data_IF_257836611918
#
_entry.id   IF_257836611918
#
_cell.length_a   1.000
_cell.length_b   1.000
_cell.length_c   1.000
_cell.angle_alpha   90.00
_cell.angle_beta   90.00
_cell.angle_gamma   90.00
#
_symmetry.space_group_name_H-M   'P 1'
#
loop_
_entity.id
_entity.type
_entity.pdbx_description
1 polymer ?
#
# COMPACT_ATOMS: atom_id res chain seq x y z
N UNK A 1 4.32 5.66 -40.62
CA UNK A 1 6.11 5.21 -40.88
C UNK A 1 5.66 5.85 -39.26
N UNK A 2 6.58 5.04 -38.74
CA UNK A 2 6.54 5.06 -37.23
C UNK A 2 7.32 5.86 -36.63
N UNK A 3 7.89 6.86 -35.98
CA UNK A 3 8.53 8.04 -34.91
C UNK A 3 9.13 6.82 -33.79
N UNK A 4 9.78 5.91 -33.68
CA UNK A 4 9.78 5.28 -32.59
C UNK A 4 11.26 5.38 -32.22
N UNK A 5 11.79 6.72 -32.03
CA UNK A 5 13.06 7.85 -31.63
C UNK A 5 12.93 8.33 -31.10
N UNK A 6 12.46 8.25 -29.78
CA UNK A 6 12.98 9.70 -28.46
C UNK A 6 12.54 8.61 -27.14
N UNK A 7 13.10 7.64 -26.99
CA UNK A 7 13.05 7.21 -25.49
C UNK A 7 14.32 7.66 -25.00
N UNK A 8 14.54 8.41 -24.02
CA UNK A 8 15.68 8.59 -23.87
C UNK A 8 17.09 7.31 -23.35
N UNK A 9 17.55 6.81 -23.93
CA UNK A 9 17.92 4.78 -23.56
C UNK A 9 18.96 5.18 -22.69
N UNK A 10 18.67 4.36 -21.41
CA UNK A 10 19.29 4.60 -19.85
C UNK A 10 20.95 4.04 -20.56
N UNK A 11 21.94 5.19 -20.21
CA UNK A 11 23.78 4.99 -20.47
C UNK A 11 23.61 3.44 -19.59
N UNK A 12 24.49 2.90 -20.87
CA UNK A 12 25.09 1.34 -20.46
C UNK A 12 26.55 1.20 -20.35
N UNK A 13 26.93 0.55 -19.84
CA UNK A 13 28.39 0.15 -19.44
C UNK A 13 29.44 0.89 -20.27
N UNK A 14 29.12 0.74 -22.15
CA UNK A 14 30.03 1.21 -22.96
C UNK A 14 30.08 2.37 -23.38
N UNK A 15 28.98 3.09 -22.79
CA UNK A 15 28.63 4.73 -22.74
C UNK A 15 29.32 5.30 -21.27
N UNK A 16 29.52 5.11 -20.35
CA UNK A 16 30.39 5.25 -19.37
C UNK A 16 32.01 5.19 -20.01
N UNK A 17 32.60 4.04 -20.38
CA UNK A 17 33.59 4.03 -21.00
C UNK A 17 34.32 4.87 -21.99
N UNK A 18 33.11 5.39 -22.93
CA UNK A 18 33.16 5.96 -24.04
C UNK A 18 33.47 7.44 -23.45
N UNK A 19 32.90 7.53 -22.45
CA UNK A 19 32.65 9.17 -21.86
C UNK A 19 33.65 9.20 -21.18
N UNK A 20 34.61 8.36 -20.20
CA UNK A 20 35.91 8.62 -19.71
C UNK A 20 36.84 8.61 -20.36
N UNK A 21 37.25 7.97 -21.99
CA UNK A 21 38.03 8.27 -22.79
C UNK A 21 38.19 9.42 -23.12
N UNK A 22 37.04 10.32 -23.24
CA UNK A 22 36.96 11.64 -24.09
C UNK A 22 37.13 12.54 -23.02
N UNK A 23 37.12 12.28 -21.75
CA UNK A 23 37.50 13.77 -21.06
C UNK A 23 39.25 13.68 -20.38
N UNK A 24 39.79 14.49 -21.24
CA UNK A 24 41.05 15.35 -21.47
C UNK A 24 41.82 15.49 -19.97
N UNK A 25 41.07 14.80 -18.94
CA UNK A 25 41.75 15.24 -17.21
C UNK A 25 41.36 13.71 -16.74
N UNK A 26 42.89 13.02 -16.01
CA UNK A 26 43.54 12.21 -15.18
C UNK A 26 42.14 12.46 -14.38
N UNK A 27 41.49 11.34 -14.08
CA UNK A 27 40.27 10.77 -12.95
C UNK A 27 40.74 10.00 -12.52
N UNK A 28 40.59 9.69 -10.99
CA UNK A 28 40.98 8.60 -10.64
C UNK A 28 39.49 7.81 -9.86
N UNK A 29 38.78 7.78 -10.94
CA UNK A 29 37.42 7.22 -11.12
C UNK A 29 36.93 6.19 -12.75
N UNK A 30 36.41 4.55 -11.67
CA UNK A 30 36.43 3.33 -12.53
C UNK A 30 35.16 3.87 -13.26
N UNK A 31 34.93 3.04 -14.02
CA UNK A 31 33.47 2.60 -14.90
C UNK A 31 32.07 2.22 -13.84
N UNK A 32 32.92 1.29 -13.30
CA UNK A 32 31.73 0.95 -11.74
C UNK A 32 31.53 2.36 -10.92
N UNK A 33 32.29 3.54 -11.17
CA UNK A 33 31.97 4.21 -9.72
C UNK A 33 30.76 5.45 -10.38
N UNK A 34 31.10 5.52 -11.58
CA UNK A 34 30.05 6.31 -12.69
C UNK A 34 28.96 5.55 -12.50
N UNK A 35 28.80 4.13 -13.02
CA UNK A 35 27.89 3.64 -13.24
C UNK A 35 26.47 3.34 -12.01
N UNK A 36 27.49 3.58 -10.83
CA UNK A 36 27.13 3.58 -9.06
C UNK A 36 26.27 4.94 -8.82
N UNK A 37 27.38 6.23 -9.69
CA UNK A 37 26.91 7.48 -8.73
C UNK A 37 25.29 7.53 -10.51
N UNK A 38 25.51 6.77 -11.51
CA UNK A 38 24.14 7.01 -12.28
C UNK A 38 22.77 6.54 -11.70
N UNK A 39 22.84 5.12 -10.98
CA UNK A 39 22.36 4.39 -10.60
C UNK A 39 21.86 5.30 -9.01
N UNK A 40 22.56 6.08 -8.37
CA UNK A 40 22.17 6.94 -7.30
C UNK A 40 21.44 7.71 -7.95
N UNK A 41 21.89 8.49 -8.57
CA UNK A 41 21.29 9.83 -9.11
C UNK A 41 19.67 9.35 -9.73
N UNK A 42 19.65 8.13 -10.77
CA UNK A 42 18.51 7.85 -10.97
C UNK A 42 17.39 7.58 -9.73
N UNK A 43 18.01 7.00 -8.41
CA UNK A 43 17.05 7.04 -7.23
C UNK A 43 16.59 8.62 -6.65
N UNK A 44 17.87 9.13 -6.56
CA UNK A 44 17.25 10.71 -6.06
C UNK A 44 16.14 11.21 -7.13
N UNK A 45 16.51 11.29 -8.45
CA UNK A 45 15.33 11.74 -8.99
C UNK A 45 14.02 10.53 -9.61
N UNK A 46 13.79 9.62 -8.88
CA UNK A 46 12.76 8.84 -8.94
C UNK A 46 12.40 9.57 -7.51
N UNK A 47 13.12 9.88 -6.82
CA UNK A 47 12.41 9.95 -5.12
C UNK A 47 11.82 11.38 -5.24
N UNK A 48 12.40 12.10 -6.09
CA UNK A 48 12.06 13.56 -5.84
C UNK A 48 10.56 13.90 -6.66
N UNK A 49 10.76 12.61 -7.73
CA UNK A 49 9.15 12.94 -8.60
C UNK A 49 7.94 12.06 -7.54
N UNK A 50 8.75 10.83 -6.54
CA UNK A 50 7.87 10.78 -5.79
C UNK A 50 7.74 11.73 -4.57
N UNK A 51 8.22 12.12 -4.42
CA UNK A 51 7.70 13.34 -3.11
C UNK A 51 7.02 14.67 -3.50
N UNK A 52 6.51 14.71 -4.98
CA UNK A 52 5.73 15.78 -5.05
C UNK A 52 4.52 15.02 -5.58
N UNK A 53 4.18 13.73 -4.91
CA UNK A 53 2.85 13.38 -5.23
C UNK A 53 2.27 13.43 -3.65
N UNK A 54 1.14 13.93 -3.27
CA UNK A 54 0.93 14.22 -1.80
C UNK A 54 -0.65 12.48 -1.91
N UNK A 55 -0.63 12.13 -0.61
CA UNK A 55 -1.41 11.21 -0.58
C UNK A 55 -2.99 11.58 -0.73
N UNK A 56 -3.44 12.84 -0.50
CA UNK A 56 -4.41 13.49 -0.91
C UNK A 56 -5.06 13.32 -2.31
N UNK A 57 -3.91 12.93 -3.35
CA UNK A 57 -4.12 12.49 -4.91
C UNK A 57 -4.24 11.03 -5.12
N UNK A 58 -4.38 10.23 -4.02
CA UNK A 58 -3.88 8.82 -4.56
C UNK A 58 -4.91 8.15 -3.55
N UNK A 59 -5.30 8.47 -2.77
CA UNK A 59 -6.51 8.06 -1.63
C UNK A 59 -7.25 8.21 -1.63
N UNK A 60 -7.97 6.49 -1.30
CA UNK A 60 -9.42 6.61 -1.89
C UNK A 60 -10.56 7.08 -0.92
N UNK A 61 -11.74 7.83 -1.30
CA UNK A 61 -12.59 8.90 -0.68
C UNK A 61 -14.04 8.54 -1.25
N UNK A 62 -14.87 8.60 -0.86
CA UNK A 62 -14.90 8.80 0.39
C UNK A 62 -14.80 7.51 1.18
N UNK A 63 -14.48 7.29 2.69
CA UNK A 63 -14.22 6.16 3.43
C UNK A 63 -15.21 5.99 4.17
N UNK A 64 -15.44 4.41 3.94
CA UNK A 64 -16.71 3.73 4.63
C UNK A 64 -16.06 3.13 6.19
N UNK A 65 -16.52 3.54 7.13
CA UNK A 65 -16.17 3.50 8.36
C UNK A 65 -17.59 2.55 8.99
N UNK A 66 -16.99 2.00 10.26
CA UNK A 66 -18.10 1.72 11.07
C UNK A 66 -17.50 2.44 12.64
N UNK A 67 -18.55 2.10 13.40
CA UNK A 67 -18.41 2.73 15.15
C UNK A 67 -17.88 1.02 15.85
N UNK A 68 -17.18 1.78 16.83
CA UNK A 68 -16.99 0.57 17.73
C UNK A 68 -17.84 -0.84 17.90
N UNK A 69 -19.47 -0.54 18.30
CA UNK A 69 -20.37 -1.03 18.67
C UNK A 69 -20.74 -2.00 17.88
N UNK A 70 -20.33 -1.65 16.40
CA UNK A 70 -21.13 -2.04 15.35
C UNK A 70 -21.11 -4.08 15.23
N UNK A 71 -21.93 -4.40 15.21
CA UNK A 71 -21.57 -5.68 15.24
C UNK A 71 -20.84 -6.43 13.93
N UNK A 72 -19.74 -7.34 14.68
CA UNK A 72 -18.81 -7.62 13.61
C UNK A 72 -19.24 -8.24 12.51
N UNK A 73 -20.56 -8.94 12.01
CA UNK A 73 -21.40 -9.55 11.06
C UNK A 73 -21.43 -8.38 10.23
N UNK A 74 -21.86 -7.13 10.27
CA UNK A 74 -22.61 -5.98 10.04
C UNK A 74 -21.20 -5.23 9.21
N UNK A 75 -19.85 -5.35 10.15
CA UNK A 75 -18.77 -5.07 9.59
C UNK A 75 -18.40 -5.84 8.21
N UNK A 76 -18.76 -7.51 8.06
CA UNK A 76 -18.29 -8.25 7.81
C UNK A 76 -18.85 -8.12 6.26
N UNK A 77 -19.90 -7.86 6.35
CA UNK A 77 -21.47 -8.01 5.33
C UNK A 77 -21.11 -6.41 4.37
N UNK A 78 -20.52 -5.42 5.16
CA UNK A 78 -19.78 -4.35 4.51
C UNK A 78 -18.99 -4.83 3.75
N UNK A 79 -17.69 -5.49 4.06
CA UNK A 79 -16.23 -5.47 3.36
C UNK A 79 -16.71 -6.09 2.34
N UNK A 80 -17.74 -6.98 2.52
CA UNK A 80 -18.11 -8.29 1.05
C UNK A 80 -18.42 -7.67 0.16
N UNK A 81 -19.91 -6.63 0.62
CA UNK A 81 -20.73 -5.56 -0.35
C UNK A 81 -20.38 -4.98 -1.25
N UNK A 82 -19.08 -4.04 -0.85
CA UNK A 82 -18.33 -2.80 -1.19
C UNK A 82 -16.87 -3.20 -1.74
N UNK A 83 -16.80 -4.52 -1.31
CA UNK A 83 -15.28 -4.93 -1.77
C UNK A 83 -13.95 -4.41 -1.65
N UNK A 84 -14.28 -4.28 0.25
CA UNK A 84 -13.04 -3.89 0.41
C UNK A 84 -12.64 -4.23 1.68
N UNK A 85 -11.65 -4.88 1.86
CA UNK A 85 -10.54 -5.91 2.74
C UNK A 85 -10.10 -4.94 4.44
N UNK A 86 -10.96 -4.46 4.74
CA UNK A 86 -11.35 -3.66 5.54
C UNK A 86 -11.66 -2.30 6.24
N UNK A 87 -11.93 -1.85 7.32
CA UNK A 87 -12.75 -0.59 7.61
C UNK A 87 -11.88 0.01 8.63
N UNK A 88 -11.48 1.71 8.60
CA UNK A 88 -11.78 2.19 9.68
C UNK A 88 -12.77 2.16 10.63
N UNK A 89 -12.27 2.27 12.46
CA UNK A 89 -13.49 2.71 13.34
C UNK A 89 -13.35 3.62 13.87
N UNK A 90 -14.83 4.37 13.84
CA UNK A 90 -14.39 6.33 14.17
C UNK A 90 -15.12 6.03 15.48
N UNK A 91 -15.08 6.72 16.69
CA UNK A 91 -15.97 7.41 17.37
C UNK A 91 -17.32 8.35 16.76
N UNK A 92 -18.04 8.85 17.58
CA UNK A 92 -19.25 9.53 17.51
C UNK A 92 -18.76 11.26 16.46
N UNK A 93 -17.52 11.16 16.96
CA UNK A 93 -17.08 12.83 16.41
C UNK A 93 -16.10 12.19 14.68
N UNK A 94 -16.15 10.81 14.62
CA UNK A 94 -15.13 10.83 13.70
C UNK A 94 -13.97 10.89 13.34
N UNK A 95 -13.13 10.48 14.81
CA UNK A 95 -12.09 10.28 14.99
C UNK A 95 -11.34 8.89 15.11
N UNK A 96 -10.25 8.28 14.78
CA UNK A 96 -9.89 6.84 14.45
C UNK A 96 -9.64 6.19 15.84
N UNK A 97 -10.80 5.51 15.73
CA UNK A 97 -10.58 4.50 17.02
C UNK A 97 -9.73 3.50 16.89
N UNK A 98 -9.85 2.82 15.63
CA UNK A 98 -9.38 1.35 15.23
C UNK A 98 -9.40 1.13 13.95
N UNK A 99 -9.11 0.34 13.58
CA UNK A 99 -9.50 -0.23 12.37
C UNK A 99 -9.57 -1.80 12.33
N UNK A 100 -10.49 -2.32 11.58
CA UNK A 100 -10.47 -3.63 11.50
C UNK A 100 -10.81 -4.31 9.83
N UNK A 101 -10.12 -5.57 10.06
CA UNK A 101 -9.77 -5.80 8.49
C UNK A 101 -10.07 -7.64 8.09
N UNK A 102 -10.15 -8.00 7.01
CA UNK A 102 -10.00 -9.32 6.47
C UNK A 102 -9.43 -10.70 7.57
N UNK A 103 -8.28 -9.70 8.37
CA UNK A 103 -7.59 -10.89 9.02
C UNK A 103 -8.10 -11.04 10.30
N UNK A 104 -8.49 -9.63 10.48
CA UNK A 104 -9.22 -9.69 12.25
C UNK A 104 -10.54 -10.82 11.89
N UNK A 105 -11.17 -10.38 10.94
CA UNK A 105 -12.17 -11.19 10.89
C UNK A 105 -11.91 -12.90 10.80
N UNK A 106 -11.31 -13.37 10.00
CA UNK A 106 -10.92 -14.80 9.85
C UNK A 106 -10.41 -15.40 11.51
N UNK A 107 -9.40 -14.21 12.16
CA UNK A 107 -9.05 -14.69 13.48
C UNK A 107 -9.98 -15.08 14.55
N UNK A 108 -11.53 -14.19 14.27
CA UNK A 108 -12.59 -14.37 15.30
C UNK A 108 -13.16 -15.06 15.06
N UNK A 109 -13.01 -15.60 13.92
CA UNK A 109 -13.91 -17.04 13.20
C UNK A 109 -12.98 -17.99 13.66
N UNK A 110 -12.07 -17.92 14.54
CA UNK A 110 -10.68 -19.14 14.84
C UNK A 110 -9.78 -19.90 13.63
N UNK A 111 -10.39 -18.97 12.62
CA UNK A 111 -9.29 -19.39 11.27
C UNK A 111 -7.53 -18.38 12.06
N UNK A 112 -6.37 -19.02 11.57
CA UNK A 112 -4.99 -18.67 11.86
C UNK A 112 -4.68 -17.24 10.86
N UNK A 113 -5.35 -15.95 10.72
CA UNK A 113 -4.65 -15.37 10.31
C UNK A 113 -3.11 -14.81 9.90
N UNK A 114 -2.01 -15.51 10.24
CA UNK A 114 -0.86 -15.74 10.36
C UNK A 114 -0.02 -16.28 10.67
N UNK A 115 0.26 -17.06 9.45
CA UNK A 115 1.36 -17.71 9.14
C UNK A 115 1.95 -17.17 7.29
N UNK A 116 3.33 -16.33 7.17
CA UNK A 116 3.50 -15.53 6.64
C UNK A 116 3.75 -16.38 5.03
N UNK A 117 3.54 -17.77 5.63
CA UNK A 117 4.07 -18.95 4.17
C UNK A 117 2.18 -19.60 3.63
N UNK A 118 1.33 -19.21 4.20
CA UNK A 118 0.24 -19.72 3.34
C UNK A 118 -0.72 -19.38 2.07
N UNK A 119 -0.62 -19.64 1.26
CA UNK A 119 -0.80 -19.40 -0.04
C UNK A 119 -2.49 -19.55 0.18
N UNK A 120 -3.21 -18.84 -0.76
CA UNK A 120 -5.18 -18.60 -0.66
C UNK A 120 -5.38 -19.76 -0.57
N UNK A 121 -5.06 -21.37 -0.96
CA UNK A 121 -5.01 -22.24 -1.00
C UNK A 121 -5.68 -23.39 0.28
N UNK A 122 -4.48 -22.70 1.11
CA UNK A 122 -4.47 -23.20 2.05
C UNK A 122 -4.90 -22.40 3.41
N UNK A 123 -5.35 -20.89 3.14
CA UNK A 123 -6.41 -20.68 3.81
C UNK A 123 -8.02 -20.83 3.67
N UNK A 124 -7.85 -21.57 2.44
CA UNK A 124 -9.20 -22.03 1.92
C UNK A 124 -10.13 -23.33 2.91
N UNK A 125 -8.43 -24.16 2.22
CA UNK A 125 -8.57 -25.40 2.95
C UNK A 125 -8.92 -25.56 4.68
N UNK A 126 -7.88 -24.51 5.26
CA UNK A 126 -8.26 -24.61 6.47
C UNK A 126 -9.72 -24.29 7.33
N UNK A 127 -10.44 -22.93 6.13
CA UNK A 127 -11.94 -22.42 6.29
C UNK A 127 -12.79 -23.97 5.94
N UNK A 128 -12.54 -24.42 4.61
CA UNK A 128 -13.31 -25.51 4.44
C UNK A 128 -13.57 -26.63 5.79
N UNK A 129 -12.32 -26.97 6.30
CA UNK A 129 -11.64 -27.82 7.69
C UNK A 129 -13.00 -27.82 9.00
N UNK A 130 -12.70 -26.61 8.82
CA UNK A 130 -12.99 -25.68 10.45
C UNK A 130 -14.84 -25.43 9.98
N UNK A 131 -15.21 -25.15 8.69
CA UNK A 131 -16.99 -25.83 8.56
C UNK A 131 -17.30 -26.79 8.14
N UNK A 132 -16.80 -27.89 7.66
CA UNK A 132 -16.56 -29.38 8.01
C UNK A 132 -16.74 -29.98 9.54
N UNK A 133 -16.02 -29.05 10.71
CA UNK A 133 -16.43 -29.64 11.91
C UNK A 133 -17.02 -29.34 12.62
N UNK A 134 -17.36 -28.14 12.74
CA UNK A 134 -18.02 -26.63 13.53
C UNK A 134 -19.85 -26.53 13.00
N UNK A 135 -20.05 -26.87 11.98
CA UNK A 135 -21.54 -26.39 11.32
C UNK A 135 -21.30 -25.43 10.99
N UNK A 136 -22.65 -24.79 10.34
CA UNK A 136 -22.39 -23.03 9.86
C UNK A 136 -21.71 -22.19 11.25
N UNK A 137 -20.95 -21.84 10.84
CA UNK A 137 -20.13 -20.79 11.42
C UNK A 137 -21.37 -19.58 11.49
N UNK A 138 -21.97 -19.70 13.24
CA UNK A 138 -22.55 -18.55 13.68
C UNK A 138 -21.41 -17.35 13.47
N UNK A 139 -21.92 -16.63 13.11
CA UNK A 139 -20.88 -14.94 12.83
C UNK A 139 -20.42 -14.75 13.90
N UNK A 140 -19.45 -14.35 14.84
CA UNK A 140 -19.31 -13.45 16.38
C UNK A 140 -19.95 -12.33 16.06
N UNK A 141 -21.36 -12.43 17.20
CA UNK A 141 -22.66 -11.34 17.00
C UNK A 141 -21.43 -9.89 17.75
N UNK A 142 -20.37 -9.90 18.53
CA UNK A 142 -19.60 -9.30 19.03
C UNK A 142 -18.96 -7.81 18.37
N UNK A 143 -19.33 -6.98 19.21
CA UNK A 143 -18.75 -5.13 18.81
C UNK A 143 -17.27 -5.77 17.82
N UNK A 144 -17.46 -4.54 16.95
CA UNK A 144 -16.15 -4.41 16.23
C UNK A 144 -15.22 -3.88 17.37
N UNK A 145 -15.09 -3.51 18.52
CA UNK A 145 -14.08 -3.03 19.53
C UNK A 145 -13.51 -4.30 19.93
N UNK A 146 -14.13 -5.71 20.23
CA UNK A 146 -13.54 -6.81 21.03
C UNK A 146 -12.06 -7.45 19.73
N UNK A 147 -12.40 -6.99 18.64
CA UNK A 147 -11.94 -7.89 17.13
C UNK A 147 -10.70 -6.83 16.74
N UNK A 148 -10.81 -5.23 16.41
CA UNK A 148 -10.08 -4.32 15.95
C UNK A 148 -8.79 -3.98 16.52
N UNK A 149 -7.66 -3.72 15.68
CA UNK A 149 -6.78 -3.28 16.12
C UNK A 149 -6.34 -2.03 16.01
N UNK A 150 -6.16 -1.45 17.76
CA UNK A 150 -6.72 0.25 18.09
C UNK A 150 -4.87 1.00 17.80
N UNK A 151 -3.73 0.61 17.92
CA UNK A 151 -2.96 1.20 17.51
C UNK A 151 -2.84 0.70 16.33
N UNK A 152 -3.34 2.10 15.15
CA UNK A 152 -3.52 2.36 13.92
C UNK A 152 -2.26 3.64 13.81
N UNK A 153 -1.75 2.89 12.50
CA UNK A 153 -0.68 4.20 12.03
C UNK A 153 -1.64 5.03 11.03
N UNK A 154 -1.81 5.94 11.32
CA UNK A 154 -2.61 6.94 10.44
C UNK A 154 -1.41 8.04 9.63
N UNK A 155 -1.85 8.48 8.24
CA UNK A 155 -0.88 9.21 7.41
C UNK A 155 -1.80 10.45 7.56
N UNK A 156 -0.97 12.06 7.20
CA UNK A 156 -1.83 13.01 6.47
C UNK A 156 -2.14 13.16 5.41
N UNK A 157 -3.05 13.90 4.99
CA UNK A 157 -3.24 14.10 3.34
C UNK A 157 -2.08 15.13 2.54
N UNK A 158 -1.43 15.90 3.30
CA UNK A 158 -0.29 16.19 2.64
C UNK A 158 1.22 15.80 2.80
N UNK A 159 0.97 14.41 3.12
CA UNK A 159 2.31 13.76 3.23
C UNK A 159 2.44 13.50 1.57
N UNK A 160 4.33 13.12 1.86
CA UNK A 160 4.53 13.01 0.55
C UNK A 160 4.27 11.09 0.21
N UNK A 161 4.19 10.81 -1.12
CA UNK A 161 4.08 9.34 -1.06
C UNK A 161 5.63 8.47 -0.68
N UNK A 162 6.60 9.10 -0.92
CA UNK A 162 6.98 7.79 -0.26
C UNK A 162 7.74 7.72 1.12
N UNK A 163 7.26 8.93 1.94
CA UNK A 163 7.17 8.69 3.68
C UNK A 163 6.12 7.78 3.18
N UNK A 164 4.85 7.88 2.74
CA UNK A 164 3.48 6.93 2.86
C UNK A 164 4.00 5.01 2.84
N UNK A 165 5.12 5.46 2.11
CA UNK A 165 5.70 3.89 1.52
C UNK A 165 6.63 3.73 2.55
N UNK A 166 7.38 4.41 2.86
CA UNK A 166 8.30 4.08 4.35
C UNK A 166 7.67 3.49 5.24
N UNK A 167 6.39 4.36 5.44
CA UNK A 167 5.45 3.84 6.68
C UNK A 167 4.97 2.74 6.34
N UNK A 168 4.62 2.25 5.60
CA UNK A 168 3.77 1.18 5.03
C UNK A 168 4.92 -0.32 4.92
N UNK A 169 6.30 -0.06 4.74
CA UNK A 169 7.47 -0.48 5.09
C UNK A 169 7.84 -1.45 6.43
N UNK A 170 7.86 -0.19 6.84
CA UNK A 170 8.12 -0.11 8.74
C UNK A 170 7.03 -0.67 9.59
N UNK A 171 6.19 -0.65 9.21
CA UNK A 171 4.83 -1.07 10.30
C UNK A 171 4.82 -2.65 9.90
N UNK A 172 5.17 -3.31 8.38
CA UNK A 172 4.54 -4.39 7.67
C UNK A 172 2.99 -4.32 7.47
N UNK A 173 2.74 -3.34 7.23
CA UNK A 173 1.03 -3.12 6.93
C UNK A 173 0.66 -3.16 4.90
N UNK A 174 -0.22 -3.41 4.66
CA UNK A 174 -0.92 -3.61 3.53
C UNK A 174 -1.79 -2.06 3.29
N UNK A 175 -2.31 -1.37 4.14
CA UNK A 175 -3.15 -0.04 4.18
C UNK A 175 -2.65 0.64 5.51
N UNK A 176 -2.91 1.81 4.90
CA UNK A 176 -2.85 3.11 5.88
C UNK A 176 -4.47 3.90 5.90
N UNK A 177 -4.53 4.31 7.40
CA UNK A 177 -5.53 5.40 7.76
C UNK A 177 -5.42 6.37 7.12
N UNK A 178 -5.81 7.85 6.32
CA UNK A 178 -5.67 9.08 6.28
C UNK A 178 -6.24 9.48 7.27
N UNK A 179 -5.88 10.51 8.26
CA UNK A 179 -6.14 11.29 8.97
C UNK A 179 -5.90 12.94 8.90
N UNK A 180 -6.76 13.89 9.10
CA UNK A 180 -6.69 15.12 9.06
C UNK A 180 -6.00 15.63 10.57
N UNK A 181 -5.71 16.66 10.77
CA UNK A 181 -4.63 16.70 12.21
C UNK A 181 -5.92 16.69 13.23
N UNK A 182 -7.17 16.51 13.27
CA UNK A 182 -8.11 16.62 14.36
C UNK A 182 -8.40 15.19 14.53
N UNK A 183 -7.11 14.05 14.00
CA UNK A 183 -7.56 12.70 13.99
C UNK A 183 -9.02 12.37 12.99
N UNK A 184 -9.45 12.69 12.42
CA UNK A 184 -10.80 12.66 11.38
C UNK A 184 -9.98 11.71 10.68
N UNK A 185 -11.11 10.55 9.83
CA UNK A 185 -10.58 9.49 8.96
C UNK A 185 -11.11 10.49 7.79
N UNK A 186 -10.59 10.92 7.13
CA UNK A 186 -10.54 11.06 5.86
C UNK A 186 -10.16 10.55 4.50
N UNK A 187 -9.28 9.53 4.69
CA UNK A 187 -8.80 8.77 3.53
C UNK A 187 -8.83 7.51 4.06
N UNK A 188 -8.16 6.62 2.85
CA UNK A 188 -7.68 5.32 3.36
C UNK A 188 -6.71 5.15 2.05
N UNK A 189 -4.84 4.96 2.37
CA UNK A 189 -4.10 4.34 0.92
C UNK A 189 -3.95 3.02 0.99
N UNK A 190 -4.12 2.03 -0.06
CA UNK A 190 -3.46 0.91 -0.26
C UNK A 190 -2.44 0.45 -0.64
N UNK A 191 -1.91 -0.92 -0.98
CA UNK A 191 -1.11 -1.37 -2.00
C UNK A 191 -1.63 -1.32 -3.19
N UNK A 192 -3.13 -1.57 -3.70
CA UNK A 192 -4.09 -1.11 -4.81
C UNK A 192 -3.41 0.02 -5.38
N UNK A 193 -3.77 1.35 -4.30
CA UNK A 193 -3.85 2.40 -4.95
C UNK A 193 -1.90 3.02 -5.37
N UNK A 194 -1.18 2.24 -4.71
CA UNK A 194 0.11 2.33 -5.45
C UNK A 194 0.39 1.85 -6.79
N UNK A 195 -0.25 0.91 -6.56
CA UNK A 195 -0.16 -0.03 -8.08
C UNK A 195 -1.06 0.56 -9.14
N UNK A 196 -1.90 1.10 -9.08
CA UNK A 196 -2.72 2.32 -9.90
C UNK A 196 -1.57 3.12 -10.12
N UNK A 197 -1.39 3.94 -9.59
CA UNK A 197 -0.50 5.32 -9.85
C UNK A 197 0.11 4.97 -10.68
N UNK A 198 0.86 3.42 -10.17
CA UNK A 198 2.49 3.45 -11.51
C UNK A 198 1.86 2.89 -12.46
N UNK A 199 0.43 2.42 -12.78
CA UNK A 199 0.34 1.79 -14.09
C UNK A 199 -0.42 3.16 -14.91
N UNK A 200 -1.03 3.75 -14.15
CA UNK A 200 -1.29 5.14 -14.73
C UNK A 200 -0.24 5.92 -14.90
N UNK A 201 0.44 6.46 -14.47
CA UNK A 201 1.79 6.70 -15.30
C UNK A 201 2.58 6.45 -16.28
N UNK A 202 2.43 4.98 -16.06
CA UNK A 202 3.32 4.13 -17.23
C UNK A 202 2.67 4.09 -18.40
N UNK A 203 1.21 4.43 -18.52
CA UNK A 203 0.29 4.52 -19.76
C UNK A 203 -0.03 5.98 -19.91
N UNK A 204 0.00 6.62 -19.39
CA UNK A 204 0.44 8.46 -20.00
C UNK A 204 1.85 8.53 -20.27
N UNK A 205 2.49 8.05 -20.23
CA UNK A 205 3.94 7.86 -20.63
C UNK A 205 4.01 7.73 -22.00
N UNK A 206 3.41 6.61 -22.36
CA UNK A 206 2.83 5.97 -23.97
C UNK A 206 2.45 6.89 -24.77
N UNK A 207 2.59 7.58 -25.36
CA UNK A 207 1.92 8.21 -26.22
C UNK A 207 1.73 7.14 -27.74
N UNK A 208 0.82 6.94 -27.95
CA UNK A 208 0.40 6.34 -29.17
C UNK A 208 0.93 6.55 -30.33
#
# INVERSE_FOLDING_TARGET
MSNRQNEPQRPQRADFQQALKSMDTYMDITVDDLMTLSQRAEQFANRRASEAIQVSHIMSQPVRSVRPQTPLSEAAHLMVTQRISGLPVVDEAGHLAGIITEADFLRALGVPAHQPHHNLWQTLESLFSHLAHHGEPETPDDPVTAHMVKNVVCVHPDQDLHAVIEVMKRNSVKRLVVCDHDRRVVGMVTRSDLVRLFFDRYTEARPG
#
